data_IF_262830210353
#
_entry.id   IF_262830210353
#
_cell.length_a   1.000
_cell.length_b   1.000
_cell.length_c   1.000
_cell.angle_alpha   90.00
_cell.angle_beta   90.00
_cell.angle_gamma   90.00
#
_symmetry.space_group_name_H-M   'P 1'
#
loop_
_entity.id
_entity.type
_entity.pdbx_description
1 polymer ?
2 polymer ?
3 polymer ?
#
loop_
_entity_poly.entity_id
_entity_poly.type
_entity_poly.pdbx_seq_one_letter_code
_entity_poly.pdbx_strand_id
1 'polydeoxyribonucleotide' '(DC)(DA)(DC)(DC)(DC)(DG)(DG)(DT)(DC)(DA)(DC)(DG)(DT)(DG)(DG)(DC)(DC)(DT)(DA)(DC)(DA)' ?
2 'polydeoxyribonucleotide' '(DG)(DT)(DG)(DT)(DA)(DG)(DG)(DC)(DC)(DA)(DC)(DG)(DT)(DG)(DA)(DC)(DC)(DG)(DG)(DG)(DT)' ?
#
# COMPACT_ATOMS: atom_id res chain seq x y z
N UNK C 1 11.41 38.87 -16.01
CA UNK C 1 10.27 38.00 -15.51
C UNK C 1 10.76 36.79 -14.67
N UNK C 2 11.14 37.10 -13.44
CA UNK C 2 11.69 36.17 -12.45
C UNK C 2 10.87 34.90 -12.39
N UNK C 3 11.39 33.87 -13.07
CA UNK C 3 10.77 32.54 -13.18
C UNK C 3 11.84 31.47 -12.97
N UNK C 4 12.40 31.37 -11.77
CA UNK C 4 13.42 30.37 -11.46
C UNK C 4 13.06 29.00 -12.03
N UNK C 5 14.08 28.15 -12.23
CA UNK C 5 13.86 26.79 -12.75
C UNK C 5 13.83 25.79 -11.62
N UNK C 6 13.99 26.29 -10.39
CA UNK C 6 13.93 25.47 -9.18
C UNK C 6 12.59 24.75 -9.27
N UNK C 7 12.67 23.61 -9.95
CA UNK C 7 11.53 22.77 -10.24
C UNK C 7 11.83 21.30 -9.99
N UNK C 8 12.37 21.07 -8.80
CA UNK C 8 12.59 19.74 -8.30
C UNK C 8 11.59 19.95 -7.12
N UNK C 9 10.38 20.35 -7.55
CA UNK C 9 9.32 20.63 -6.63
C UNK C 9 8.04 19.91 -6.95
N UNK C 10 6.91 20.57 -6.67
CA UNK C 10 5.54 20.03 -6.82
C UNK C 10 5.23 18.94 -7.89
N UNK C 11 5.63 19.16 -9.14
CA UNK C 11 5.40 18.21 -10.22
C UNK C 11 6.14 16.89 -10.01
N UNK C 12 7.32 16.93 -9.40
CA UNK C 12 8.14 15.73 -9.21
C UNK C 12 7.54 14.61 -8.31
N UNK C 13 7.28 14.93 -7.04
CA UNK C 13 6.83 13.91 -6.11
C UNK C 13 5.49 13.33 -6.25
N UNK C 14 4.44 14.13 -6.12
CA UNK C 14 3.12 13.51 -6.23
C UNK C 14 3.01 12.68 -7.53
N UNK C 15 4.00 12.78 -8.42
CA UNK C 15 3.91 11.97 -9.61
C UNK C 15 4.09 10.53 -9.10
N UNK C 16 4.88 10.37 -8.03
CA UNK C 16 5.21 9.08 -7.39
C UNK C 16 4.14 8.41 -6.59
N UNK C 17 3.81 9.06 -5.47
CA UNK C 17 2.76 8.59 -4.58
C UNK C 17 1.60 8.37 -5.52
N UNK C 18 1.02 9.44 -6.09
CA UNK C 18 -0.10 9.33 -7.05
C UNK C 18 -0.05 7.97 -7.79
N UNK C 19 1.14 7.57 -8.26
CA UNK C 19 1.34 6.26 -8.90
C UNK C 19 0.75 5.15 -7.95
N UNK C 20 1.36 5.00 -6.77
CA UNK C 20 0.91 4.07 -5.76
C UNK C 20 -0.58 4.22 -5.48
N UNK C 21 -1.25 5.28 -5.93
CA UNK C 21 -2.68 5.31 -5.65
C UNK C 21 -3.45 4.33 -6.55
N UNK C 22 -3.08 4.20 -7.83
CA UNK C 22 -3.85 3.25 -8.63
C UNK C 22 -3.56 1.77 -8.66
N UNK C 23 -2.66 1.27 -7.81
CA UNK C 23 -2.39 -0.18 -7.71
C UNK C 23 -3.20 -0.66 -6.48
N UNK C 24 -3.29 0.22 -5.46
CA UNK C 24 -4.00 -0.13 -4.24
C UNK C 24 -5.45 -0.30 -4.52
N UNK C 25 -6.04 0.71 -5.16
CA UNK C 25 -7.47 0.65 -5.53
C UNK C 25 -7.94 -0.71 -6.14
N UNK C 26 -6.98 -1.50 -6.61
CA UNK C 26 -7.26 -2.80 -7.17
C UNK C 26 -7.76 -3.62 -6.01
N UNK C 27 -6.78 -4.03 -5.20
CA UNK C 27 -6.95 -4.87 -4.02
C UNK C 27 -8.23 -4.46 -3.31
N UNK C 28 -8.21 -3.25 -2.74
CA UNK C 28 -9.33 -2.67 -2.01
C UNK C 28 -10.66 -3.19 -2.52
N UNK C 29 -11.01 -2.80 -3.74
CA UNK C 29 -12.31 -3.19 -4.29
C UNK C 29 -12.33 -4.66 -4.54
N UNK C 30 -11.23 -5.18 -5.07
CA UNK C 30 -11.12 -6.59 -5.38
C UNK C 30 -10.71 -7.53 -4.24
N UNK C 31 -10.77 -7.02 -3.01
CA UNK C 31 -10.46 -7.77 -1.79
C UNK C 31 -11.54 -7.46 -0.77
N UNK C 32 -12.61 -8.28 -0.78
CA UNK C 32 -13.77 -8.17 0.11
C UNK C 32 -13.27 -7.86 1.50
N UNK C 33 -13.40 -6.61 1.91
CA UNK C 33 -12.91 -6.17 3.21
C UNK C 33 -13.94 -5.69 4.27
N UNK C 34 -13.42 -5.42 5.47
CA UNK C 34 -14.13 -4.97 6.67
C UNK C 34 -14.37 -3.45 6.76
N UNK C 35 -14.44 -2.74 5.64
CA UNK C 35 -14.64 -1.28 5.68
C UNK C 35 -16.02 -0.68 6.08
N UNK C 36 -16.33 -0.79 7.38
CA UNK C 36 -17.56 -0.28 8.01
C UNK C 36 -18.73 0.19 7.12
N UNK C 37 -19.45 1.20 7.62
CA UNK C 37 -20.59 1.88 6.97
C UNK C 37 -21.09 3.07 7.82
N UNK C 38 -21.67 4.07 7.15
CA UNK C 38 -22.26 5.29 7.71
C UNK C 38 -22.97 5.96 6.50
N UNK C 39 -22.72 7.24 6.18
CA UNK C 39 -23.37 7.83 5.01
C UNK C 39 -22.46 7.61 3.81
N UNK C 40 -23.09 7.22 2.69
CA UNK C 40 -22.46 6.88 1.41
C UNK C 40 -20.94 6.54 1.37
N UNK C 41 -20.73 5.24 1.52
CA UNK C 41 -19.48 4.53 1.56
C UNK C 41 -18.16 5.14 0.96
N UNK C 42 -17.67 6.26 1.52
CA UNK C 42 -16.44 6.88 1.02
C UNK C 42 -15.09 6.71 1.77
N UNK C 43 -15.04 5.94 2.86
CA UNK C 43 -13.80 5.73 3.66
C UNK C 43 -12.83 4.73 3.07
N UNK C 44 -11.53 5.01 3.29
CA UNK C 44 -10.41 4.23 2.74
C UNK C 44 -9.69 2.94 3.26
N UNK C 45 -8.91 2.37 2.32
CA UNK C 45 -8.07 1.17 2.37
C UNK C 45 -7.08 0.94 3.52
N UNK C 46 -7.19 1.78 4.55
CA UNK C 46 -6.42 1.66 5.78
C UNK C 46 -7.42 1.02 6.74
N UNK C 47 -8.58 0.76 6.12
CA UNK C 47 -9.72 0.10 6.71
C UNK C 47 -9.90 -1.14 5.83
N UNK C 48 -8.96 -1.34 4.90
CA UNK C 48 -8.92 -2.49 3.97
C UNK C 48 -7.71 -3.33 4.30
N UNK C 49 -6.51 -2.71 4.32
CA UNK C 49 -5.24 -3.41 4.58
C UNK C 49 -5.43 -4.42 5.67
N UNK C 50 -6.39 -4.08 6.50
CA UNK C 50 -6.83 -4.89 7.56
C UNK C 50 -7.10 -6.22 6.85
N UNK C 51 -8.16 -6.27 6.05
CA UNK C 51 -8.46 -7.50 5.36
C UNK C 51 -7.44 -7.82 4.24
N UNK C 52 -7.36 -6.98 3.23
CA UNK C 52 -6.47 -7.16 2.07
C UNK C 52 -5.59 -8.39 2.11
N UNK C 53 -4.38 -8.17 2.68
CA UNK C 53 -3.29 -9.15 2.85
C UNK C 53 -3.73 -10.61 2.80
N UNK C 54 -4.64 -10.94 3.72
CA UNK C 54 -5.29 -12.25 3.92
C UNK C 54 -5.40 -13.11 2.64
N UNK C 55 -6.38 -12.82 1.78
CA UNK C 55 -6.59 -13.62 0.56
C UNK C 55 -5.27 -13.94 -0.13
N UNK C 56 -4.40 -12.94 -0.22
CA UNK C 56 -3.11 -13.10 -0.89
C UNK C 56 -2.17 -14.12 -0.22
N UNK C 57 -2.14 -14.18 1.09
CA UNK C 57 -1.27 -15.15 1.72
C UNK C 57 -1.86 -16.52 1.38
N UNK C 58 -3.13 -16.70 1.76
CA UNK C 58 -3.84 -17.95 1.54
C UNK C 58 -4.13 -18.18 0.07
N UNK C 59 -3.44 -17.50 -0.85
CA UNK C 59 -3.65 -17.72 -2.26
C UNK C 59 -2.30 -18.12 -2.85
N UNK C 60 -1.23 -17.56 -2.29
CA UNK C 60 0.14 -17.91 -2.71
C UNK C 60 0.36 -19.29 -2.13
N UNK C 61 0.33 -19.29 -0.80
CA UNK C 61 0.50 -20.47 0.05
C UNK C 61 0.06 -21.74 -0.70
N UNK C 62 -1.25 -22.03 -0.62
CA UNK C 62 -1.84 -23.21 -1.21
C UNK C 62 -1.66 -23.46 -2.70
N UNK C 63 -1.10 -22.55 -3.50
CA UNK C 63 -1.03 -22.81 -4.95
C UNK C 63 0.09 -22.26 -5.87
N UNK C 64 0.40 -20.97 -5.79
CA UNK C 64 1.42 -20.26 -6.62
C UNK C 64 2.87 -20.49 -6.12
N UNK C 65 3.80 -20.75 -7.05
CA UNK C 65 5.23 -21.01 -6.79
C UNK C 65 5.45 -21.86 -5.56
N UNK D 1 -5.21 25.07 28.76
CA UNK D 1 -4.31 24.58 27.67
C UNK D 1 -4.90 23.64 26.60
N UNK D 2 -4.23 23.69 25.45
CA UNK D 2 -4.50 22.89 24.28
C UNK D 2 -3.15 22.14 24.16
N UNK D 3 -2.65 21.72 25.31
CA UNK D 3 -1.40 21.03 25.33
C UNK D 3 -1.55 19.59 24.80
N UNK D 4 -0.47 19.13 24.16
CA UNK D 4 -0.29 17.77 23.62
C UNK D 4 -1.38 16.96 22.93
N UNK D 5 -2.62 17.46 22.84
CA UNK D 5 -3.71 16.71 22.19
C UNK D 5 -3.52 16.61 20.65
N UNK D 6 -2.33 16.20 20.24
CA UNK D 6 -2.00 16.13 18.85
C UNK D 6 -0.52 15.75 18.85
N UNK D 7 0.22 16.26 19.83
CA UNK D 7 1.66 15.99 19.98
C UNK D 7 1.86 14.48 20.23
N UNK D 8 0.87 13.89 20.88
CA UNK D 8 0.90 12.47 21.11
C UNK D 8 0.76 11.91 19.70
N UNK D 9 -0.27 12.32 18.96
CA UNK D 9 -0.55 11.80 17.63
C UNK D 9 0.70 11.72 16.78
N UNK D 10 1.67 12.60 17.10
CA UNK D 10 2.98 12.65 16.46
C UNK D 10 3.57 11.22 16.57
N UNK D 11 3.67 10.68 17.79
CA UNK D 11 4.15 9.32 17.94
C UNK D 11 3.09 8.39 17.33
N UNK D 12 1.89 8.44 17.88
CA UNK D 12 0.76 7.63 17.44
C UNK D 12 0.47 7.63 15.96
N UNK D 13 1.05 8.57 15.20
CA UNK D 13 0.88 8.63 13.74
C UNK D 13 1.88 7.68 13.04
N UNK D 14 3.12 7.63 13.55
CA UNK D 14 4.16 6.73 13.03
C UNK D 14 3.67 5.32 13.28
N UNK D 15 2.74 5.22 14.22
CA UNK D 15 2.10 3.99 14.59
C UNK D 15 1.65 3.32 13.32
N UNK D 16 0.70 3.95 12.61
CA UNK D 16 0.17 3.34 11.39
C UNK D 16 1.16 3.57 10.30
N UNK D 17 2.04 4.54 10.54
CA UNK D 17 3.09 4.85 9.58
C UNK D 17 3.78 3.48 9.36
N UNK D 18 4.27 2.87 10.44
CA UNK D 18 4.89 1.58 10.26
C UNK D 18 3.87 0.47 10.31
N UNK D 19 2.71 0.87 9.90
CA UNK D 19 1.64 -0.03 9.59
C UNK D 19 1.78 -0.14 8.08
N UNK D 20 2.00 1.06 7.54
CA UNK D 20 2.10 1.30 6.10
C UNK D 20 3.55 0.91 5.48
N UNK D 21 4.62 0.48 6.27
CA UNK D 21 6.01 0.08 5.68
C UNK D 21 6.44 -1.31 6.14
N UNK D 22 5.76 -1.73 7.18
CA UNK D 22 5.97 -3.03 7.76
C UNK D 22 4.90 -3.95 7.28
N UNK D 23 3.66 -3.46 7.26
CA UNK D 23 2.76 -4.36 6.55
C UNK D 23 3.15 -4.36 5.09
N UNK D 24 4.00 -3.38 4.81
CA UNK D 24 4.49 -3.48 3.43
C UNK D 24 5.52 -4.60 3.37
N UNK D 25 6.55 -4.78 4.05
CA UNK D 25 7.25 -5.75 3.17
C UNK D 25 6.74 -7.16 3.45
N UNK D 26 6.58 -7.26 4.70
CA UNK D 26 6.06 -8.45 5.28
C UNK D 26 5.06 -9.13 4.30
N UNK D 27 3.93 -8.48 3.96
CA UNK D 27 2.93 -9.06 2.98
C UNK D 27 3.54 -9.06 1.59
N UNK D 28 4.15 -7.91 1.32
CA UNK D 28 4.78 -7.58 0.06
C UNK D 28 6.05 -8.38 -0.19
N UNK D 29 5.98 -9.71 -0.02
CA UNK D 29 7.15 -10.56 -0.21
C UNK D 29 6.84 -12.00 -0.63
N UNK D 30 5.73 -12.58 -0.16
CA UNK D 30 5.39 -13.97 -0.53
C UNK D 30 5.21 -14.16 -2.04
N UNK D 31 4.97 -13.04 -2.70
CA UNK D 31 4.84 -13.01 -4.15
C UNK D 31 6.26 -12.69 -4.71
N UNK D 32 6.62 -13.28 -5.88
CA UNK D 32 7.85 -13.26 -6.71
C UNK D 32 9.19 -12.81 -6.18
N UNK D 33 10.16 -13.71 -6.34
CA UNK D 33 11.50 -13.46 -5.90
C UNK D 33 12.09 -12.19 -6.54
N UNK D 34 11.95 -11.13 -5.76
CA UNK D 34 12.39 -9.78 -6.05
C UNK D 34 13.88 -9.65 -5.87
N UNK D 35 14.23 -8.80 -4.91
CA UNK D 35 15.58 -8.38 -4.53
C UNK D 35 15.89 -7.04 -5.26
N UNK D 36 15.83 -5.97 -4.47
CA UNK D 36 16.07 -4.61 -4.95
C UNK D 36 17.33 -4.20 -4.24
N UNK D 37 18.08 -5.21 -3.82
CA UNK D 37 19.29 -5.04 -3.03
C UNK D 37 19.14 -4.11 -1.79
N UNK D 38 19.56 -4.63 -0.65
CA UNK D 38 19.48 -3.89 0.58
C UNK D 38 20.87 -3.74 1.21
N UNK D 39 20.93 -2.94 2.26
CA UNK D 39 22.16 -2.69 2.97
C UNK D 39 21.84 -2.60 4.45
N UNK D 40 22.68 -1.93 5.22
CA UNK D 40 22.47 -1.72 6.67
C UNK D 40 21.04 -1.11 6.95
N UNK D 41 20.38 -0.83 5.83
CA UNK D 41 19.04 -0.30 5.69
C UNK D 41 18.81 -0.54 4.18
N UNK D 42 17.63 -0.24 3.64
CA UNK D 42 17.41 -0.43 2.20
C UNK D 42 15.99 -0.24 1.72
N UNK D 43 15.82 0.58 0.68
CA UNK D 43 14.50 0.88 0.09
C UNK D 43 13.61 -0.33 -0.28
N UNK D 44 12.29 -0.06 -0.37
CA UNK D 44 11.27 -1.02 -0.81
C UNK D 44 9.77 -0.84 -0.57
N UNK D 45 9.08 -0.85 -1.71
CA UNK D 45 7.61 -0.77 -1.89
C UNK D 45 7.38 -0.71 -3.41
N UNK D 46 6.36 0.01 -3.86
CA UNK D 46 6.11 0.12 -5.30
C UNK D 46 5.90 -1.17 -6.07
N UNK D 47 6.82 -1.55 -6.95
CA UNK D 47 6.69 -2.78 -7.73
C UNK D 47 5.87 -3.94 -7.14
N UNK D 48 6.28 -4.42 -5.96
CA UNK D 48 5.60 -5.53 -5.23
C UNK D 48 4.08 -5.43 -5.39
N UNK D 49 3.65 -4.20 -5.60
CA UNK D 49 2.28 -3.85 -5.80
C UNK D 49 2.06 -4.22 -7.27
N UNK D 50 2.70 -3.47 -8.15
CA UNK D 50 2.62 -3.64 -9.60
C UNK D 50 2.73 -5.08 -10.20
N UNK D 51 3.50 -5.96 -9.56
CA UNK D 51 3.69 -7.36 -10.02
C UNK D 51 2.71 -8.32 -9.38
N UNK D 52 2.24 -7.92 -8.19
CA UNK D 52 1.26 -8.62 -7.37
C UNK D 52 -0.11 -8.07 -7.75
N UNK D 53 -0.16 -7.55 -8.97
CA UNK D 53 -1.32 -6.98 -9.60
C UNK D 53 -1.62 -7.91 -10.78
N UNK D 54 -0.62 -8.67 -11.23
CA UNK D 54 -0.80 -9.58 -12.35
C UNK D 54 -0.95 -11.06 -11.93
N UNK D 55 -0.59 -11.32 -10.69
CA UNK D 55 -0.72 -12.64 -10.09
C UNK D 55 -2.06 -12.50 -9.38
N UNK D 56 -2.31 -11.28 -8.92
CA UNK D 56 -3.57 -10.90 -8.32
C UNK D 56 -4.52 -11.25 -9.49
N UNK D 57 -4.16 -10.80 -10.71
CA UNK D 57 -4.93 -11.01 -11.97
C UNK D 57 -4.98 -12.46 -12.46
N UNK D 58 -4.16 -13.36 -11.90
CA UNK D 58 -4.22 -14.75 -12.35
C UNK D 58 -4.92 -15.68 -11.38
N UNK D 59 -4.71 -15.46 -10.10
CA UNK D 59 -5.34 -16.29 -9.09
C UNK D 59 -6.46 -15.54 -8.35
N UNK D 60 -6.96 -14.49 -9.03
CA UNK D 60 -8.14 -13.66 -8.64
C UNK D 60 -9.06 -14.17 -9.76
N UNK D 61 -8.39 -14.47 -10.89
CA UNK D 61 -8.98 -15.06 -12.09
C UNK D 61 -9.37 -16.46 -11.53
N UNK D 62 -8.86 -16.73 -10.33
CA UNK D 62 -9.11 -17.93 -9.55
C UNK D 62 -10.14 -18.85 -10.16
N UNK D 63 -11.38 -18.66 -9.72
CA UNK D 63 -12.56 -19.43 -10.13
C UNK D 63 -12.51 -19.92 -11.55
N UNK D 64 -11.79 -19.11 -12.36
CA UNK D 64 -11.47 -19.28 -13.79
C UNK D 64 -12.15 -18.35 -14.77
N UNK D 65 -11.72 -17.09 -14.70
CA UNK D 65 -12.17 -15.96 -15.52
C UNK D 65 -11.60 -16.13 -16.94
#
# INVERSE_FOLDING_TARGET
MDEKRRAQHNEVERRRRDKINNWIVQLSKIIPDSSMESTKSGQSKGGILSKASDYIQELRQSNHR
MDEKRRAQHNEVERRRRDKINNWIVQLSKIIPDSSMESTKSGQSKGGILSKASDYIQELRQSNHR
#
